data_IF_912665805041
#
_entry.id   IF_912665805041
#
_cell.length_a   1.000
_cell.length_b   1.000
_cell.length_c   1.000
_cell.angle_alpha   90.00
_cell.angle_beta   90.00
_cell.angle_gamma   90.00
#
_symmetry.space_group_name_H-M   'P 1'
#
loop_
_entity.id
_entity.type
_entity.pdbx_description
1 polymer ?
#
# COMPACT_ATOMS: atom_id res chain seq x y z
N UNK A 1 13.47 -18.15 -14.27
CA UNK A 1 13.91 -16.91 -15.36
C UNK A 1 14.96 -16.74 -13.86
N UNK A 2 16.22 -16.67 -14.29
CA UNK A 2 17.16 -16.79 -13.36
C UNK A 2 17.64 -15.21 -12.88
N UNK A 3 17.20 -14.26 -13.60
CA UNK A 3 17.48 -12.58 -13.65
C UNK A 3 16.70 -11.91 -12.85
N UNK A 4 15.42 -12.33 -12.44
CA UNK A 4 14.80 -11.66 -11.19
C UNK A 4 15.12 -12.49 -9.79
N UNK A 5 15.45 -13.50 -9.60
CA UNK A 5 15.86 -14.22 -8.93
C UNK A 5 17.41 -13.43 -8.02
N UNK A 6 18.19 -13.38 -9.26
CA UNK A 6 19.27 -13.05 -8.56
C UNK A 6 19.55 -11.17 -8.55
N UNK A 7 18.08 -10.15 -8.96
CA UNK A 7 17.76 -8.88 -8.45
C UNK A 7 17.61 -9.01 -7.37
N UNK A 8 16.54 -9.61 -6.59
CA UNK A 8 16.29 -10.39 -5.36
C UNK A 8 17.14 -10.52 -4.21
N UNK A 9 17.93 -11.43 -4.63
CA UNK A 9 19.20 -11.51 -3.61
C UNK A 9 20.42 -10.66 -3.52
N UNK A 10 20.62 -9.86 -4.93
CA UNK A 10 21.19 -8.84 -4.64
C UNK A 10 20.72 -7.59 -3.80
N UNK A 11 18.98 -7.40 -4.02
CA UNK A 11 18.71 -6.80 -3.03
C UNK A 11 18.45 -6.95 -1.15
N UNK A 12 18.12 -7.60 -1.62
CA UNK A 12 18.49 -8.86 0.09
C UNK A 12 19.65 -8.92 0.59
N UNK A 13 21.05 -8.46 -0.07
CA UNK A 13 22.65 -8.41 0.14
C UNK A 13 22.42 -7.06 0.64
N UNK A 14 21.54 -5.72 -0.56
CA UNK A 14 21.77 -4.58 -0.11
C UNK A 14 20.80 -4.52 1.42
N UNK A 15 20.44 -4.98 1.21
CA UNK A 15 19.50 -4.35 2.94
C UNK A 15 19.90 -5.56 3.98
N UNK A 16 20.94 -6.49 4.34
CA UNK A 16 21.70 -7.13 5.29
C UNK A 16 22.91 -6.42 5.55
N UNK A 17 23.58 -5.54 4.70
CA UNK A 17 24.92 -4.65 4.31
C UNK A 17 24.58 -3.44 5.00
N UNK A 18 23.06 -3.38 5.15
CA UNK A 18 22.49 -1.80 5.50
C UNK A 18 23.12 -0.65 4.55
N UNK A 19 23.67 -0.79 3.04
CA UNK A 19 23.92 0.06 2.40
C UNK A 19 22.36 0.57 1.45
N UNK A 20 21.56 0.68 1.96
CA UNK A 20 20.01 1.69 1.68
C UNK A 20 19.55 1.75 3.07
N UNK A 21 19.60 2.81 3.38
CA UNK A 21 19.07 3.67 4.65
C UNK A 21 18.00 4.53 4.46
N UNK A 22 16.85 4.63 5.28
CA UNK A 22 16.25 5.32 5.14
C UNK A 22 14.79 4.82 4.82
N UNK A 23 13.67 4.97 5.54
CA UNK A 23 12.34 4.70 4.76
C UNK A 23 11.98 4.65 3.40
N UNK A 24 12.00 5.82 2.71
CA UNK A 24 11.71 6.23 1.62
C UNK A 24 12.01 5.59 0.67
N UNK A 25 13.62 5.60 0.81
CA UNK A 25 15.10 4.73 -0.02
C UNK A 25 14.64 3.62 -0.10
N UNK A 26 14.19 2.90 0.96
CA UNK A 26 14.02 1.28 0.74
C UNK A 26 12.56 1.38 0.66
N UNK A 27 11.82 1.75 1.05
CA UNK A 27 10.29 1.63 0.08
C UNK A 27 9.89 2.03 -1.31
N UNK A 28 11.06 2.43 -1.96
CA UNK A 28 10.93 2.93 -3.19
C UNK A 28 11.92 2.12 -4.11
N UNK A 29 12.87 1.30 -3.59
CA UNK A 29 13.89 0.03 -4.17
C UNK A 29 12.84 -0.84 -4.26
N UNK A 30 11.60 -1.06 -2.93
CA UNK A 30 11.06 -2.22 -2.80
C UNK A 30 9.91 -2.55 -3.62
N UNK A 31 9.48 -1.24 -3.77
CA UNK A 31 8.19 -1.07 -4.67
C UNK A 31 8.70 -1.48 -6.19
N UNK A 32 9.74 -0.82 -6.42
CA UNK A 32 10.27 -0.92 -7.96
C UNK A 32 10.62 -2.58 -8.29
N UNK A 33 11.39 -3.49 -7.19
CA UNK A 33 11.64 -4.71 -6.78
C UNK A 33 10.24 -5.94 -7.07
N UNK A 34 9.27 -5.55 -6.48
CA UNK A 34 8.05 -5.69 -6.55
C UNK A 34 7.24 -5.98 -7.96
N UNK A 35 7.37 -4.64 -8.95
CA UNK A 35 7.10 -4.42 -9.86
C UNK A 35 7.12 -5.25 -10.95
N UNK A 36 8.93 -5.53 -10.90
CA UNK A 36 9.82 -6.44 -11.35
C UNK A 36 9.55 -8.06 -11.73
N UNK A 37 9.03 -8.11 -10.40
CA UNK A 37 9.03 -9.22 -9.91
C UNK A 37 7.02 -10.10 -10.36
N UNK A 38 6.17 -9.17 -10.42
CA UNK A 38 5.08 -9.41 -10.90
C UNK A 38 4.88 -9.31 -12.30
N UNK A 39 5.55 -8.26 -12.95
CA UNK A 39 5.76 -8.30 -14.41
C UNK A 39 6.74 -9.38 -15.05
N UNK A 40 7.48 -10.02 -14.43
CA UNK A 40 8.34 -11.36 -15.06
C UNK A 40 7.32 -12.67 -14.62
N UNK A 41 6.59 -12.52 -13.48
CA UNK A 41 5.79 -13.65 -12.95
C UNK A 41 4.94 -14.38 -14.06
N UNK A 42 4.76 -14.98 -14.40
CA UNK A 42 4.13 -16.65 -15.34
C UNK A 42 2.95 -17.10 -14.24
N UNK A 43 1.76 -16.47 -14.83
CA UNK A 43 0.25 -16.35 -14.19
C UNK A 43 -0.49 -17.92 -14.64
N UNK A 44 -1.40 -18.55 -14.07
CA UNK A 44 -1.91 -19.83 -14.41
C UNK A 44 -3.15 -18.84 -14.49
N UNK A 45 -3.99 -19.57 -15.39
CA UNK A 45 -5.04 -18.97 -16.46
C UNK A 45 -6.20 -18.97 -15.15
N UNK A 46 -6.12 -20.20 -13.87
CA UNK A 46 -7.54 -20.38 -13.43
C UNK A 46 -7.37 -19.57 -11.81
N UNK A 47 -6.08 -19.41 -11.44
CA UNK A 47 -5.90 -18.75 -10.19
C UNK A 47 -4.63 -17.64 -10.26
N UNK A 48 -4.96 -16.89 -10.64
CA UNK A 48 -3.95 -15.43 -11.30
C UNK A 48 -3.46 -14.65 -9.98
N UNK A 49 -4.22 -14.54 -9.41
CA UNK A 49 -4.38 -13.63 -8.07
C UNK A 49 -3.18 -14.20 -6.84
N UNK A 50 -4.07 -15.59 -6.64
CA UNK A 50 -3.64 -16.44 -5.80
C UNK A 50 -1.99 -16.60 -6.18
N UNK A 51 -1.93 -17.10 -7.31
CA UNK A 51 -0.01 -17.17 -7.66
C UNK A 51 0.30 -16.07 -7.67
N UNK A 52 -0.21 -14.97 -7.97
CA UNK A 52 0.53 -13.49 -7.61
C UNK A 52 0.85 -12.99 -6.25
N UNK A 53 -0.20 -13.52 -5.18
CA UNK A 53 -0.03 -13.37 -3.82
C UNK A 53 1.05 -13.99 -3.18
N UNK A 54 1.28 -15.25 -3.31
CA UNK A 54 1.80 -16.02 -3.02
C UNK A 54 3.27 -15.81 -3.32
N UNK A 55 3.80 -15.18 -5.15
CA UNK A 55 5.18 -15.08 -5.56
C UNK A 55 5.58 -13.38 -4.42
N UNK A 56 4.64 -12.70 -4.33
CA UNK A 56 4.94 -11.79 -3.65
C UNK A 56 5.24 -12.13 -2.24
N UNK A 57 4.46 -12.57 -1.55
CA UNK A 57 4.51 -12.77 -0.26
C UNK A 57 5.84 -13.96 -0.09
N UNK A 58 6.03 -15.10 -0.55
CA UNK A 58 7.57 -15.34 -0.84
C UNK A 58 8.71 -14.45 -0.47
N UNK A 59 8.36 -13.66 -1.39
CA UNK A 59 10.05 -12.54 -1.73
C UNK A 59 9.67 -11.53 -0.50
N UNK A 60 8.32 -11.17 -0.29
CA UNK A 60 8.98 -10.34 1.03
C UNK A 60 8.79 -10.96 2.20
N UNK A 61 8.96 -12.09 2.56
CA UNK A 61 9.21 -12.78 3.76
C UNK A 61 10.53 -13.12 3.38
N UNK A 62 11.25 -12.87 2.41
CA UNK A 62 12.80 -13.20 2.31
C UNK A 62 13.19 -11.58 2.61
N UNK A 63 12.82 -10.68 2.14
CA UNK A 63 12.93 -9.33 2.23
C UNK A 63 12.70 -8.70 3.82
N UNK A 64 11.86 -9.15 4.47
CA UNK A 64 11.09 -8.66 5.76
C UNK A 64 12.47 -9.48 6.65
N UNK A 65 12.47 -10.98 6.35
CA UNK A 65 14.10 -11.56 7.38
C UNK A 65 15.41 -11.41 7.35
N UNK A 66 15.29 -10.27 5.97
CA UNK A 66 16.93 -9.83 5.90
C UNK A 66 17.13 -8.75 6.73
N UNK A 67 15.81 -8.19 7.03
CA UNK A 67 15.71 -6.74 7.90
C UNK A 67 14.77 -6.27 8.13
N UNK A 68 14.67 -7.07 9.64
CA UNK A 68 13.11 -6.66 10.34
C UNK A 68 13.02 -5.40 11.32
N UNK A 69 14.04 -4.96 11.24
CA UNK A 69 14.36 -3.02 11.85
C UNK A 69 13.58 -2.42 10.78
N UNK A 70 13.45 -2.74 9.25
CA UNK A 70 13.11 -1.77 8.30
C UNK A 70 11.42 -2.22 8.47
N UNK A 71 11.04 -1.39 8.59
CA UNK A 71 9.59 -2.42 8.57
C UNK A 71 8.60 -1.14 7.66
N UNK A 72 9.45 -0.30 6.66
CA UNK A 72 8.88 0.26 5.45
C UNK A 72 8.43 -1.12 4.80
N UNK A 73 9.71 -1.61 4.36
CA UNK A 73 9.92 -2.74 3.40
C UNK A 73 8.04 -3.63 3.37
N UNK A 74 8.09 -4.31 4.98
CA UNK A 74 7.05 -5.08 5.15
C UNK A 74 5.69 -4.18 4.83
N UNK A 75 5.54 -2.86 4.99
CA UNK A 75 4.49 -1.94 5.28
C UNK A 75 4.01 -1.70 3.43
N UNK A 76 5.39 -1.88 2.58
CA UNK A 76 4.98 -1.71 0.99
C UNK A 76 4.86 -3.07 0.73
N UNK A 77 4.98 -4.32 0.92
CA UNK A 77 4.84 -5.61 0.74
C UNK A 77 2.96 -5.60 1.02
N UNK A 78 2.45 -5.58 1.95
CA UNK A 78 1.16 -5.39 2.70
C UNK A 78 0.64 -4.75 1.77
N UNK A 79 1.25 -3.38 1.29
CA UNK A 79 -0.09 -2.53 0.65
C UNK A 79 -0.34 -3.28 -0.52
N UNK A 80 0.84 -3.84 -1.77
CA UNK A 80 0.73 -4.17 -2.78
C UNK A 80 0.12 -5.77 -2.21
N UNK A 81 -0.10 -6.60 -1.54
CA UNK A 81 -0.84 -7.54 -1.58
C UNK A 81 -2.31 -7.11 -1.87
N UNK A 82 -2.60 -6.04 -0.94
CA UNK A 82 -3.95 -5.06 -1.05
C UNK A 82 -4.39 -4.64 -2.19
N UNK A 83 -3.28 -3.80 -2.53
CA UNK A 83 -4.12 -3.98 -4.17
C UNK A 83 -4.29 -4.69 -4.96
N UNK A 84 -3.45 -5.91 -4.87
CA UNK A 84 -3.29 -7.59 -5.66
C UNK A 84 -4.99 -7.60 -5.75
N UNK A 85 -5.40 -7.55 -4.17
CA UNK A 85 -6.30 -8.34 -4.01
C UNK A 85 -7.74 -7.48 -4.31
N UNK A 86 -7.58 -6.14 -3.65
CA UNK A 86 -8.73 -4.99 -4.62
C UNK A 86 -8.87 -5.40 -6.30
N UNK A 87 -7.72 -5.21 -6.90
CA UNK A 87 -8.25 -5.30 -8.37
C UNK A 87 -8.58 -6.85 -8.60
N UNK A 88 -7.97 -8.03 -7.82
CA UNK A 88 -9.10 -9.08 -8.65
C UNK A 88 -10.59 -9.39 -7.52
N UNK A 89 -11.00 -8.43 -7.01
CA UNK A 89 -12.08 -8.00 -6.59
C UNK A 89 -12.63 -7.58 -7.47
N UNK A 90 -12.66 -6.04 -7.87
CA UNK A 90 -12.96 -5.42 -9.11
C UNK A 90 -12.99 -5.93 -10.47
N UNK A 91 -12.24 -6.84 -10.77
CA UNK A 91 -12.35 -7.54 -11.80
C UNK A 91 -13.35 -8.51 -11.84
N UNK A 92 -13.68 -9.44 -10.56
CA UNK A 92 -14.62 -10.42 -9.97
C UNK A 92 -16.00 -9.70 -9.91
N UNK A 93 -15.97 -8.34 -9.79
CA UNK A 93 -17.42 -7.90 -9.95
C UNK A 93 -17.96 -7.33 -10.90
N UNK A 94 -16.51 -6.58 -11.93
CA UNK A 94 -16.97 -6.77 -12.83
C UNK A 94 -17.52 -7.12 -14.16
N UNK A 95 -16.31 -8.39 -14.04
CA UNK A 95 -17.78 -9.86 -14.89
C UNK A 95 -19.22 -10.10 -14.68
N UNK A 96 -19.23 -9.58 -13.40
CA UNK A 96 -20.49 -10.30 -12.80
C UNK A 96 -21.40 -8.94 -12.98
N UNK A 97 -21.26 -8.11 -13.30
CA UNK A 97 -22.16 -6.56 -13.56
C UNK A 97 -22.38 -6.78 -15.02
N UNK A 98 -21.30 -7.14 -15.78
CA UNK A 98 -21.51 -7.15 -16.93
C UNK A 98 -22.77 -8.52 -17.64
N UNK A 99 -22.71 -9.82 -16.59
CA UNK A 99 -23.74 -10.74 -16.98
C UNK A 99 -25.29 -10.53 -16.63
N UNK A 100 -25.60 -9.50 -15.62
CA UNK A 100 -26.67 -8.74 -15.58
C UNK A 100 -26.79 -7.65 -16.69
N UNK A 101 -26.40 -7.16 -17.75
CA UNK A 101 -26.74 -6.61 -18.92
C UNK A 101 -27.29 -7.59 -19.92
N UNK A 102 -26.95 -8.48 -20.08
CA UNK A 102 -27.49 -9.39 -20.74
C UNK A 102 -28.79 -10.28 -20.77
N UNK A 103 -29.64 -10.06 -19.80
CA UNK A 103 -31.10 -10.75 -19.43
C UNK A 103 -32.11 -9.39 -19.96
N UNK A 104 -31.47 -8.55 -20.58
CA UNK A 104 -32.16 -7.30 -20.86
C UNK A 104 -32.77 -7.25 -22.17
N UNK A 105 -33.17 -8.80 -23.06
CA UNK A 105 -33.82 -8.14 -24.41
C UNK A 105 -34.58 -9.62 -24.68
N UNK A 106 -36.14 -9.30 -24.67
CA UNK A 106 -37.09 -9.51 -25.72
C UNK A 106 -37.04 -11.54 -25.64
N UNK A 107 -38.62 -11.71 -25.03
CA UNK A 107 -39.63 -12.29 -25.62
C UNK A 107 -40.52 -12.69 -24.66
N UNK A 108 -41.88 -11.44 -25.09
CA UNK A 108 -42.75 -12.37 -24.76
C UNK A 108 -43.81 -13.61 -25.15
N UNK A 109 -43.80 -14.47 -24.77
CA UNK A 109 -44.98 -15.22 -24.29
C UNK A 109 -45.47 -16.35 -23.83
N UNK A 110 -46.32 -16.73 -23.07
CA UNK A 110 -46.68 -17.12 -22.31
C UNK A 110 -47.08 -19.12 -22.43
N UNK A 111 -46.51 -19.96 -21.06
CA UNK A 111 -46.83 -20.59 -21.10
C UNK A 111 -46.42 -20.80 -19.48
N UNK A 112 -47.76 -21.59 -18.99
CA UNK A 112 -47.16 -22.01 -17.48
C UNK A 112 -46.83 -23.37 -16.49
N UNK A 113 -46.03 -23.38 -16.03
CA UNK A 113 -45.93 -24.43 -14.95
C UNK A 113 -44.84 -24.05 -13.53
N UNK A 114 -45.35 -24.60 -12.67
CA UNK A 114 -45.10 -24.07 -11.08
C UNK A 114 -44.08 -24.78 -10.78
N UNK A 115 -43.13 -24.25 -9.64
CA UNK A 115 -42.34 -24.84 -8.62
C UNK A 115 -40.87 -24.93 -9.00
N UNK A 116 -39.48 -24.73 -8.42
CA UNK A 116 -39.48 -24.51 -6.80
C UNK A 116 -38.36 -23.53 -7.40
N UNK A 117 -38.76 -22.05 -6.46
CA UNK A 117 -37.74 -20.96 -5.89
C UNK A 117 -36.71 -21.57 -5.26
N UNK A 118 -35.30 -21.68 -6.12
CA UNK A 118 -33.88 -21.50 -5.41
C UNK A 118 -33.85 -19.75 -5.23
N UNK A 119 -33.51 -19.23 -4.33
CA UNK A 119 -33.09 -17.78 -4.39
C UNK A 119 -31.83 -17.33 -5.17
N UNK A 120 -31.45 -17.42 -6.27
CA UNK A 120 -30.89 -16.70 -6.81
C UNK A 120 -30.04 -15.77 -5.84
N UNK A 121 -29.17 -15.86 -4.79
CA UNK A 121 -28.48 -15.17 -4.19
C UNK A 121 -28.13 -13.72 -5.14
N UNK A 122 -28.67 -12.59 -4.10
CA UNK A 122 -28.70 -11.20 -5.55
C UNK A 122 -27.69 -11.41 -5.50
N UNK A 123 -26.78 -10.11 -6.67
CA UNK A 123 -25.67 -9.97 -6.66
C UNK A 123 -25.09 -8.79 -5.88
N UNK A 124 -25.73 -8.76 -4.75
CA UNK A 124 -25.62 -7.42 -3.95
C UNK A 124 -25.24 -8.96 -2.72
N UNK A 125 -25.52 -9.81 -2.31
CA UNK A 125 -25.60 -10.73 -1.16
C UNK A 125 -23.74 -10.93 -1.41
N UNK A 126 -23.51 -11.77 -2.68
CA UNK A 126 -22.31 -12.05 -3.17
C UNK A 126 -21.41 -10.95 -3.06
N UNK A 127 -21.65 -9.71 -3.39
CA UNK A 127 -20.90 -8.65 -3.27
C UNK A 127 -20.61 -7.84 -2.34
N UNK A 128 -21.40 -8.14 -1.38
CA UNK A 128 -21.92 -8.00 -0.11
C UNK A 128 -20.53 -8.67 0.85
N UNK A 129 -20.71 -9.87 0.92
CA UNK A 129 -19.85 -11.17 1.07
C UNK A 129 -18.02 -10.97 0.42
N UNK A 130 -18.34 -10.48 -0.50
CA UNK A 130 -17.06 -10.21 -1.29
C UNK A 130 -15.93 -8.98 -0.66
N UNK A 131 -16.97 -7.85 -0.16
CA UNK A 131 -16.21 -6.57 0.81
C UNK A 131 -16.41 -6.97 1.77
N UNK A 132 -16.65 -8.13 2.04
CA UNK A 132 -16.47 -8.45 3.82
C UNK A 132 -14.90 -9.34 3.70
N UNK A 133 -14.34 -9.61 2.18
CA UNK A 133 -12.84 -9.98 2.41
C UNK A 133 -11.69 -9.21 2.59
N UNK A 134 -11.82 -7.66 2.45
CA UNK A 134 -11.40 -6.54 2.82
C UNK A 134 -11.36 -5.75 3.99
N UNK A 135 -12.42 -5.99 4.35
CA UNK A 135 -12.62 -4.80 5.82
C UNK A 135 -12.52 -6.39 6.98
N UNK A 136 -11.62 -5.76 7.87
CA UNK A 136 -11.37 -6.58 9.14
C UNK A 136 -12.58 -6.85 9.61
N UNK A 137 -12.75 -8.47 10.01
CA UNK A 137 -13.58 -8.98 10.08
C UNK A 137 -14.72 -8.83 11.39
N UNK A 138 -15.85 -8.00 11.44
CA UNK A 138 -16.52 -7.63 12.28
C UNK A 138 -16.81 -9.45 13.08
N UNK A 139 -17.07 -8.87 14.15
CA UNK A 139 -18.23 -9.79 15.20
C UNK A 139 -19.08 -10.88 13.97
N UNK A 140 -19.96 -9.91 13.66
CA UNK A 140 -20.88 -10.07 13.11
C UNK A 140 -20.73 -11.46 11.30
N UNK A 141 -19.28 -10.98 10.81
CA UNK A 141 -19.14 -11.49 9.85
C UNK A 141 -18.99 -13.06 10.08
N UNK A 142 -18.13 -13.03 11.20
CA UNK A 142 -17.60 -14.70 11.69
C UNK A 142 -18.77 -15.19 11.89
N UNK A 143 -19.95 -14.91 12.47
CA UNK A 143 -20.78 -15.15 12.89
C UNK A 143 -21.76 -15.84 11.97
N UNK A 144 -21.84 -15.01 10.66
CA UNK A 144 -22.54 -15.40 9.41
C UNK A 144 -22.28 -16.16 8.72
N UNK A 145 -20.46 -16.70 8.98
CA UNK A 145 -19.82 -17.69 7.97
C UNK A 145 -20.37 -19.22 8.64
N UNK A 146 -20.70 -19.97 9.88
CA UNK A 146 -20.74 -21.17 9.98
C UNK A 146 -21.59 -21.72 8.98
N UNK A 147 -21.12 -22.74 8.15
CA UNK A 147 -21.90 -23.40 7.28
C UNK A 147 -23.00 -24.19 7.62
N UNK A 148 -24.56 -24.07 7.47
CA UNK A 148 -25.14 -24.77 7.83
C UNK A 148 -25.27 -26.02 6.48
N UNK A 149 -24.87 -27.38 6.78
CA UNK A 149 -25.49 -28.53 5.91
C UNK A 149 -24.60 -28.45 4.83
N UNK A 150 -23.93 -29.25 4.50
CA UNK A 150 -23.25 -30.47 3.29
C UNK A 150 -24.13 -30.73 2.72
N UNK A 151 -24.15 -30.32 1.16
CA UNK A 151 -24.42 -30.67 0.42
C UNK A 151 -23.16 -30.67 -1.02
N UNK A 152 -22.53 -31.68 -1.33
CA UNK A 152 -21.52 -31.79 -2.13
C UNK A 152 -22.49 -31.75 -3.56
N UNK A 153 -21.67 -31.37 -4.88
CA UNK A 153 -22.20 -31.27 -5.68
C UNK A 153 -21.57 -32.00 -6.62
N UNK A 154 -21.60 -33.69 -6.81
CA UNK A 154 -21.39 -34.75 -7.62
C UNK A 154 -21.24 -34.15 -9.36
N UNK A 155 -20.48 -34.61 -10.18
CA UNK A 155 -19.96 -34.59 -11.40
C UNK A 155 -21.18 -35.01 -11.98
N UNK A 156 -21.78 -34.42 -12.83
CA UNK A 156 -22.36 -34.90 -13.96
C UNK A 156 -21.87 -34.59 -14.98
N UNK A 157 -21.86 -34.99 -16.16
CA UNK A 157 -21.34 -35.53 -16.98
C UNK A 157 -22.01 -34.67 -17.47
N UNK A 158 -22.18 -33.90 -18.80
CA UNK A 158 -22.87 -33.76 -20.22
C UNK A 158 -21.92 -33.20 -21.19
N UNK A 159 -21.97 -33.91 -22.28
CA UNK A 159 -20.90 -33.72 -23.14
C UNK A 159 -21.74 -33.06 -24.14
N UNK A 160 -21.37 -31.88 -24.47
CA UNK A 160 -21.89 -30.92 -25.40
C UNK A 160 -20.40 -29.70 -26.00
N UNK A 161 -20.34 -30.39 -27.23
CA UNK A 161 -18.78 -29.44 -28.12
C UNK A 161 -19.31 -28.35 -28.15
N UNK A 162 -18.74 -27.46 -27.38
CA UNK A 162 -17.88 -26.25 -27.54
C UNK A 162 -16.89 -25.53 -27.81
N UNK A 163 -15.71 -26.08 -29.08
CA UNK A 163 -14.77 -25.32 -28.92
C UNK A 163 -15.13 -24.01 -29.87
N UNK A 164 -15.23 -22.92 -29.00
CA UNK A 164 -14.33 -21.85 -29.34
C UNK A 164 -14.88 -20.41 -27.66
N UNK A 165 -14.22 -20.38 -26.85
CA UNK A 165 -14.07 -19.63 -25.66
C UNK A 165 -12.56 -19.27 -25.18
N UNK A 166 -11.50 -19.31 -25.91
CA UNK A 166 -10.48 -19.51 -25.63
C UNK A 166 -9.53 -17.97 -25.57
N UNK A 167 -10.61 -17.08 -26.03
CA UNK A 167 -9.88 -16.11 -26.72
C UNK A 167 -9.99 -14.68 -25.39
N UNK A 168 -11.38 -14.70 -24.44
CA UNK A 168 -11.99 -13.88 -23.85
C UNK A 168 -10.79 -13.82 -22.34
N UNK A 169 -10.76 -14.80 -21.65
CA UNK A 169 -10.02 -15.49 -20.64
C UNK A 169 -8.86 -14.77 -20.47
N UNK A 170 -8.22 -15.00 -21.64
CA UNK A 170 -6.53 -14.78 -22.21
C UNK A 170 -6.81 -12.79 -21.50
N UNK A 171 -7.76 -12.27 -22.29
CA UNK A 171 -7.70 -11.39 -22.68
C UNK A 171 -7.68 -10.10 -21.25
N UNK A 172 -8.86 -11.39 -19.98
CA UNK A 172 -9.08 -10.97 -18.81
C UNK A 172 -7.38 -11.29 -18.20
N UNK A 173 -6.75 -11.95 -18.17
CA UNK A 173 -5.54 -12.39 -17.68
C UNK A 173 -4.50 -10.89 -17.55
N UNK A 174 -4.40 -10.56 -18.94
CA UNK A 174 -3.42 -9.63 -19.45
C UNK A 174 -4.07 -8.27 -18.71
N UNK A 175 -5.51 -7.70 -18.74
CA UNK A 175 -6.10 -6.89 -17.43
C UNK A 175 -5.87 -6.86 -16.27
N UNK A 176 -5.99 -8.12 -14.84
CA UNK A 176 -5.44 -7.82 -13.89
C UNK A 176 -4.01 -7.89 -13.46
N UNK A 177 -3.54 -7.89 -14.59
CA UNK A 177 -1.91 -7.54 -14.15
C UNK A 177 -1.52 -6.52 -14.79
N UNK A 178 -2.21 -6.14 -15.66
CA UNK A 178 -1.94 -4.29 -16.32
C UNK A 178 -2.60 -3.51 -15.67
N UNK A 179 -3.69 -4.12 -14.59
CA UNK A 179 -4.55 -3.26 -13.40
C UNK A 179 -3.19 -3.23 -12.23
N UNK A 180 -2.97 -4.12 -11.57
CA UNK A 180 -1.84 -4.33 -10.89
C UNK A 180 -0.64 -3.41 -10.52
N UNK A 181 -0.09 -3.42 -12.09
CA UNK A 181 1.19 -2.93 -12.41
C UNK A 181 0.81 -1.45 -11.99
N UNK A 182 -0.69 -0.73 -12.80
CA UNK A 182 -1.05 0.32 -12.78
C UNK A 182 -1.06 0.77 -11.29
N UNK A 183 -1.40 0.17 -10.17
CA UNK A 183 -1.46 0.01 -9.07
C UNK A 183 -0.25 0.84 -8.55
N UNK A 184 0.74 -0.38 -8.55
CA UNK A 184 1.95 -0.50 -8.39
C UNK A 184 2.69 0.58 -8.55
N UNK A 185 2.32 1.16 -9.64
CA UNK A 185 3.27 2.55 -10.66
C UNK A 185 2.55 3.43 -9.96
N UNK A 186 1.30 3.61 -9.40
CA UNK A 186 0.58 4.80 -8.61
C UNK A 186 1.23 4.75 -7.36
N UNK A 187 1.50 4.10 -7.05
CA UNK A 187 1.93 3.69 -5.64
C UNK A 187 3.58 4.08 -5.33
N UNK A 188 4.36 4.40 -6.39
CA UNK A 188 6.04 4.35 -7.20
C UNK A 188 5.56 6.23 -6.99
N UNK A 189 4.20 6.64 -7.52
CA UNK A 189 4.08 8.40 -8.07
C UNK A 189 3.89 8.84 -6.07
N UNK A 190 2.50 8.42 -5.68
CA UNK A 190 2.76 8.49 -4.16
C UNK A 190 3.49 8.47 -3.06
N UNK A 191 4.56 7.47 -3.03
CA UNK A 191 5.94 7.66 -2.47
C UNK A 191 6.67 8.73 -2.82
N UNK A 192 6.87 9.50 -3.76
CA UNK A 192 7.76 10.53 -4.32
C UNK A 192 7.20 11.58 -4.14
N UNK A 193 5.68 11.62 -4.13
CA UNK A 193 5.20 13.19 -3.68
C UNK A 193 4.74 13.49 -2.74
N UNK A 194 4.74 12.28 -1.59
CA UNK A 194 4.54 12.76 0.03
C UNK A 194 4.55 13.72 0.65
N UNK A 195 5.97 14.19 0.15
CA UNK A 195 6.73 15.29 0.91
C UNK A 195 6.09 16.74 0.44
N UNK A 196 6.05 16.84 -0.83
CA UNK A 196 5.43 17.82 -1.52
C UNK A 196 4.25 18.56 -0.78
N UNK A 197 3.33 17.44 -0.88
CA UNK A 197 1.83 17.06 -0.45
C UNK A 197 1.28 17.64 1.35
N UNK A 198 2.46 16.98 1.72
CA UNK A 198 2.95 17.31 3.31
C UNK A 198 3.20 18.77 3.05
N UNK A 199 4.00 19.59 2.55
CA UNK A 199 4.84 20.51 2.58
C UNK A 199 3.74 21.68 2.29
N UNK A 200 2.58 21.66 1.35
CA UNK A 200 1.48 22.23 0.78
C UNK A 200 0.66 22.78 2.34
N UNK A 201 0.62 21.99 3.47
CA UNK A 201 0.03 22.16 4.34
C UNK A 201 0.66 22.74 5.75
N UNK A 202 1.45 23.10 5.54
CA UNK A 202 2.66 24.08 6.30
C UNK A 202 1.99 25.35 6.85
N UNK A 203 1.34 25.84 5.46
CA UNK A 203 0.54 27.22 5.83
C UNK A 203 -0.02 27.73 6.97
N UNK A 204 -0.71 26.28 7.09
CA UNK A 204 -1.95 26.08 8.33
C UNK A 204 -1.72 26.20 9.82
N UNK A 205 -0.24 25.35 9.82
CA UNK A 205 0.18 24.79 10.42
C UNK A 205 1.64 26.18 11.42
N UNK A 206 2.30 26.66 10.44
CA UNK A 206 3.15 28.11 10.45
C UNK A 206 2.48 29.24 11.04
N UNK A 207 2.36 30.23 11.64
CA UNK A 207 2.19 31.25 12.28
C UNK A 207 3.50 32.02 12.31
N UNK A 208 3.71 33.85 11.96
CA UNK A 208 3.98 34.57 12.29
C UNK A 208 4.84 34.35 13.66
N UNK A 209 6.89 34.50 13.63
CA UNK A 209 6.91 34.55 14.48
C UNK A 209 6.97 33.85 15.69
N UNK A 210 6.98 31.98 15.15
CA UNK A 210 6.83 31.18 16.63
C UNK A 210 8.59 30.46 16.58
N UNK A 211 8.49 29.93 17.40
CA UNK A 211 9.49 29.25 17.71
C UNK A 211 9.20 27.60 18.08
N UNK A 212 9.64 26.94 16.86
CA UNK A 212 9.65 25.74 16.52
C UNK A 212 11.25 25.05 17.16
N UNK A 213 10.47 23.62 17.31
CA UNK A 213 11.42 22.75 17.97
C UNK A 213 11.44 21.83 17.32
N UNK A 214 12.86 21.27 16.16
CA UNK A 214 12.87 20.08 15.23
C UNK A 214 14.21 19.46 16.44
N UNK A 215 14.10 17.78 16.30
CA UNK A 215 14.64 16.81 16.68
C UNK A 215 15.20 16.02 15.29
N UNK A 216 16.99 15.69 15.73
CA UNK A 216 17.24 15.00 14.13
C UNK A 216 17.26 15.65 12.81
N UNK A 217 17.22 14.78 11.41
CA UNK A 217 17.31 15.08 10.10
C UNK A 217 16.37 14.53 9.78
N UNK A 218 15.37 15.34 9.00
CA UNK A 218 14.37 15.00 8.31
C UNK A 218 13.81 15.30 7.00
N UNK A 219 13.87 14.77 5.79
CA UNK A 219 13.75 15.55 4.28
C UNK A 219 11.99 16.19 4.89
N UNK A 220 11.17 15.11 5.30
CA UNK A 220 9.98 16.19 5.35
C UNK A 220 9.72 16.91 6.37
N UNK A 221 10.85 17.21 7.40
CA UNK A 221 10.43 18.89 8.17
C UNK A 221 11.44 19.80 7.02
N UNK A 222 12.30 18.96 6.40
CA UNK A 222 12.88 20.10 5.47
C UNK A 222 12.20 20.71 4.84
N UNK A 223 11.93 20.29 3.68
CA UNK A 223 10.47 20.41 2.73
C UNK A 223 9.40 21.68 3.45
N UNK A 224 9.08 20.78 4.57
CA UNK A 224 7.34 21.27 5.60
C UNK A 224 8.01 23.01 5.80
N UNK A 225 9.44 22.91 6.49
CA UNK A 225 10.03 24.50 7.14
C UNK A 225 10.20 25.53 5.88
N UNK A 226 10.82 24.69 4.84
CA UNK A 226 10.89 25.97 3.46
C UNK A 226 10.27 26.35 3.08
N UNK A 227 8.85 25.35 2.64
CA UNK A 227 7.78 25.59 2.02
C UNK A 227 6.80 27.09 3.02
N UNK A 228 6.71 26.94 4.42
CA UNK A 228 6.72 27.96 5.19
C UNK A 228 7.11 29.18 4.79
N UNK A 229 8.79 28.94 4.93
CA UNK A 229 9.62 30.92 4.64
C UNK A 229 9.61 30.81 3.28
N UNK A 230 9.16 30.22 2.18
CA UNK A 230 8.89 30.77 0.94
C UNK A 230 7.30 31.38 0.83
N UNK A 231 6.49 31.10 1.69
CA UNK A 231 5.26 32.03 1.75
C UNK A 231 5.28 32.99 2.87
N UNK A 232 6.47 33.60 2.93
CA UNK A 232 6.87 34.49 3.85
C UNK A 232 6.77 34.62 5.36
N UNK A 233 6.61 33.40 5.63
CA UNK A 233 6.61 33.34 7.35
C UNK A 233 7.88 33.77 7.43
N UNK A 234 8.20 34.60 9.09
CA UNK A 234 9.27 34.57 9.38
C UNK A 234 9.34 33.69 11.02
N UNK A 235 10.07 32.73 11.31
CA UNK A 235 9.73 31.98 12.49
C UNK A 235 11.46 31.47 12.75
N UNK A 236 11.47 30.83 14.09
CA UNK A 236 12.67 30.87 14.51
C UNK A 236 12.91 29.45 14.69
N UNK A 237 13.91 28.45 14.22
CA UNK A 237 14.16 27.06 14.85
C UNK A 237 15.12 26.28 15.35
N UNK A 238 14.88 25.97 16.50
CA UNK A 238 16.06 25.19 17.62
C UNK A 238 15.76 23.77 16.72
N UNK A 239 17.40 23.08 16.92
CA UNK A 239 17.18 22.17 16.33
C UNK A 239 18.29 21.44 16.92
N UNK A 240 18.00 20.29 17.67
CA UNK A 240 18.35 19.34 18.45
C UNK A 240 19.53 18.69 18.06
N UNK A 241 20.76 18.63 18.00
CA UNK A 241 21.58 17.74 17.34
C UNK A 241 21.73 16.53 17.61
N UNK A 242 21.25 15.42 18.23
CA UNK A 242 20.26 14.34 18.14
C UNK A 242 21.91 13.33 18.28
N UNK A 243 22.47 13.33 19.53
CA UNK A 243 24.03 12.62 19.52
C UNK A 243 23.00 11.23 20.06
N UNK A 244 23.64 9.90 19.43
CA UNK A 244 24.98 9.90 19.14
C UNK A 244 25.58 10.29 17.65
N UNK A 245 24.31 10.29 16.13
CA UNK A 245 24.41 10.35 15.49
C UNK A 245 24.85 11.93 14.56
N UNK A 246 25.20 12.85 15.35
CA UNK A 246 24.72 14.27 14.76
C UNK A 246 24.11 14.51 14.01
N UNK A 247 23.00 13.94 13.39
CA UNK A 247 22.06 14.42 11.96
C UNK A 247 21.34 15.50 12.32
N UNK A 248 21.20 16.24 13.16
CA UNK A 248 20.90 17.66 13.33
C UNK A 248 21.81 18.61 12.64
N UNK A 249 23.31 18.02 12.94
CA UNK A 249 23.82 19.19 11.96
C UNK A 249 23.84 19.83 10.88
N UNK A 250 23.33 18.67 10.16
CA UNK A 250 23.09 18.18 8.60
C UNK A 250 22.03 19.12 7.96
N UNK A 251 20.63 19.10 8.88
CA UNK A 251 19.60 19.72 8.58
C UNK A 251 19.71 21.49 8.71
N UNK A 252 20.32 21.67 10.11
CA UNK A 252 20.53 23.11 10.63
C UNK A 252 21.09 23.73 8.57
N UNK A 253 22.44 22.70 8.55
CA UNK A 253 22.77 23.39 7.69
C UNK A 253 22.20 24.03 6.62
N UNK A 254 21.46 22.59 5.82
CA UNK A 254 20.72 22.80 5.04
C UNK A 254 19.31 24.20 4.89
N UNK A 255 19.10 24.22 6.43
CA UNK A 255 17.94 25.01 6.55
C UNK A 255 18.56 26.86 6.71
N UNK A 256 19.87 27.29 6.87
CA UNK A 256 20.46 27.89 6.88
C UNK A 256 20.95 28.05 5.47
N UNK A 257 21.17 27.14 4.48
CA UNK A 257 21.42 27.59 3.37
C UNK A 257 19.96 28.01 2.54
N UNK A 258 19.14 27.72 2.83
CA UNK A 258 17.55 27.98 2.68
C UNK A 258 17.56 29.67 3.56
N UNK A 259 17.98 30.04 4.20
CA UNK A 259 17.93 30.97 4.88
C UNK A 259 17.18 31.04 6.45
N UNK A 260 16.66 30.31 6.69
CA UNK A 260 15.93 30.00 7.71
C UNK A 260 16.76 30.56 9.39
N UNK A 261 16.04 31.19 9.95
CA UNK A 261 16.90 31.25 11.30
C UNK A 261 17.19 29.69 12.19
N UNK A 262 17.77 29.42 11.89
CA UNK A 262 17.85 28.31 12.58
C UNK A 262 19.27 28.49 13.85
N UNK A 263 18.91 27.33 14.97
CA UNK A 263 20.02 27.31 16.09
C UNK A 263 20.08 25.74 16.68
N UNK A 264 21.29 25.73 16.91
CA UNK A 264 21.52 24.09 17.12
C UNK A 264 21.54 24.56 18.81
N UNK A 265 21.15 23.54 19.00
CA UNK A 265 20.90 23.19 21.00
C UNK A 265 21.75 21.54 21.14
N UNK A 266 22.36 21.38 22.04
CA UNK A 266 22.20 20.03 22.48
C UNK A 266 21.38 19.03 23.21
N UNK A 267 21.45 17.74 23.20
CA UNK A 267 20.06 17.43 23.27
C UNK A 267 19.75 17.77 25.34
N UNK A 268 20.65 17.22 25.73
CA UNK A 268 20.72 18.33 27.52
C UNK A 268 19.59 19.47 27.50
N UNK A 269 19.81 20.26 26.61
CA UNK A 269 19.49 21.71 26.51
C UNK A 269 18.35 21.59 26.22
N UNK A 270 16.94 20.83 25.39
CA UNK A 270 16.18 20.54 25.37
C UNK A 270 14.89 20.98 26.03
N UNK A 271 15.67 20.19 27.24
CA UNK A 271 14.32 20.22 28.37
C UNK A 271 14.43 21.81 28.75
N UNK A 272 15.23 22.88 28.92
CA UNK A 272 15.17 23.81 29.34
C UNK A 272 14.89 25.16 28.33
N UNK A 273 14.68 24.91 26.79
CA UNK A 273 14.42 25.16 25.96
C UNK A 273 12.86 25.54 25.69
N UNK A 274 12.51 24.11 26.02
CA UNK A 274 10.93 24.22 25.70
C UNK A 274 10.28 24.81 26.36
N UNK A 275 10.32 25.48 27.44
CA UNK A 275 9.93 26.19 28.06
C UNK A 275 9.43 27.79 27.31
N UNK A 276 10.31 27.77 26.26
CA UNK A 276 10.18 28.92 25.35
C UNK A 276 9.89 28.67 24.17
N UNK A 277 9.42 26.88 23.47
CA UNK A 277 9.20 26.97 22.27
C UNK A 277 7.33 26.88 22.34
N UNK A 278 6.88 27.15 21.04
CA UNK A 278 5.44 27.21 20.97
C UNK A 278 5.14 25.78 20.53
N UNK A 279 5.71 25.44 19.38
CA UNK A 279 5.50 23.96 18.81
C UNK A 279 6.76 23.26 18.69
N UNK A 280 6.57 21.71 18.34
CA UNK A 280 7.14 21.24 18.35
C UNK A 280 7.24 19.74 16.77
N UNK A 281 7.84 19.84 16.50
CA UNK A 281 7.75 19.13 15.07
C UNK A 281 9.03 18.03 14.78
N UNK A 282 8.26 16.87 14.76
CA UNK A 282 9.10 15.63 15.77
C UNK A 282 9.23 14.65 14.18
N UNK A 283 10.36 14.12 13.87
CA UNK A 283 10.18 13.36 12.97
C UNK A 283 9.85 11.55 14.00
N UNK A 284 9.25 10.71 13.10
CA UNK A 284 8.78 9.54 13.14
C UNK A 284 9.68 8.59 12.44
N UNK A 285 10.03 7.50 12.99
CA UNK A 285 10.88 6.40 12.52
C UNK A 285 9.65 5.41 12.29
N UNK A 286 9.11 4.74 11.79
CA UNK A 286 8.01 4.12 11.33
C UNK A 286 7.30 3.73 12.58
N UNK A 287 5.97 4.51 12.31
CA UNK A 287 4.74 4.51 13.07
C UNK A 287 4.56 2.94 13.47
N UNK A 288 4.71 1.98 14.30
CA UNK A 288 4.32 1.18 15.26
C UNK A 288 2.55 1.00 15.25
N UNK A 289 1.80 0.96 14.18
CA UNK A 289 0.49 -0.34 14.65
C UNK A 289 0.94 -1.51 14.37
N UNK A 290 0.33 -2.21 15.62
CA UNK A 290 0.42 -3.88 15.59
C UNK A 290 -0.96 -4.22 15.34
N UNK A 291 -1.32 -4.54 14.30
CA UNK A 291 -2.51 -5.22 13.88
C UNK A 291 -1.62 -6.63 13.67
N UNK A 292 -2.29 -7.64 14.11
CA UNK A 292 -2.17 -8.94 14.62
C UNK A 292 -2.30 -9.55 13.72
N UNK A 293 -1.29 -9.37 12.03
CA UNK A 293 -2.12 -10.07 10.64
C UNK A 293 -0.32 -10.17 10.39
N UNK A 294 -0.47 -11.86 11.02
CA UNK A 294 0.88 -12.44 10.20
C UNK A 294 0.63 -12.94 8.74
N UNK A 295 1.41 -12.64 8.16
CA UNK A 295 1.49 -12.89 6.41
C UNK A 295 0.33 -14.42 6.03
#
# INVERSE_FOLDING_TARGET
MPDVQSTVVEFVNKLRKRKIEGSQATAKCTVELLRSVISYQRVPHANQAAALIDAVKAVGQQLVAANPVELAVGNVVRRVLHIIREEDLSLTTAAMAGLDLLDASDDDDVDNCKGIGYPAMSAAVVAAAARSTLRPPSLQTLLEGTPESATVPYTSSSGADSESKTADKSSLTRKLKHDVIEGVNQLIHEIAGCHEQIAEQAIEHIHQNEVILTLGSSRTVLEFLCAAKEKKRSFRVFVAEGAPRYQGHLLAKELVARGLQTTVITDSAVFAMISRVNMVHIQSCPVLYFPVLSF
#
